data_IF_701921591179
#
_entry.id   IF_701921591179
#
_cell.length_a   1.000
_cell.length_b   1.000
_cell.length_c   1.000
_cell.angle_alpha   90.00
_cell.angle_beta   90.00
_cell.angle_gamma   90.00
#
_symmetry.space_group_name_H-M   'P 1'
#
loop_
_entity.id
_entity.type
_entity.pdbx_description
1 polymer ?
#
# COMPACT_ATOMS: atom_id res chain seq x y z
N UNK A 1 -20.71 25.53 10.32
CA UNK A 1 -19.91 25.35 9.03
C UNK A 1 -18.76 25.47 9.04
N UNK A 2 -17.79 24.48 8.11
CA UNK A 2 -16.67 24.60 7.58
C UNK A 2 -16.33 25.54 6.82
N UNK A 3 -15.60 26.72 7.04
CA UNK A 3 -15.18 27.91 5.74
C UNK A 3 -13.62 27.32 5.41
N UNK A 4 -13.04 27.19 4.16
CA UNK A 4 -11.93 26.92 3.63
C UNK A 4 -11.30 28.15 3.07
N UNK A 5 -10.40 28.97 3.20
CA UNK A 5 -9.55 29.76 2.49
C UNK A 5 -8.00 29.32 2.37
N UNK A 6 -7.60 30.12 1.07
CA UNK A 6 -6.33 29.85 0.24
C UNK A 6 -5.26 30.70 0.91
N UNK A 7 -3.77 30.56 0.61
CA UNK A 7 -3.18 31.38 1.27
C UNK A 7 -3.38 32.88 0.67
N UNK A 8 -4.54 33.25 -0.75
CA UNK A 8 -4.94 34.53 -0.79
C UNK A 8 -5.60 35.19 0.28
N UNK A 9 -6.45 34.45 1.19
CA UNK A 9 -7.75 34.73 2.00
C UNK A 9 -8.61 34.67 0.67
N UNK A 10 -8.47 34.09 -0.29
CA UNK A 10 -10.00 33.75 -0.97
C UNK A 10 -10.34 32.49 -0.66
N UNK A 11 -11.92 32.83 -0.17
CA UNK A 11 -13.13 31.39 0.10
C UNK A 11 -12.49 30.70 -0.96
N UNK A 12 -12.36 29.07 -0.80
CA UNK A 12 -12.51 27.61 -1.75
C UNK A 12 -13.71 27.12 -1.35
N UNK A 13 -14.31 26.67 -2.11
CA UNK A 13 -15.48 25.84 -2.46
C UNK A 13 -15.51 24.48 -2.83
N UNK A 14 -14.77 23.70 -1.88
CA UNK A 14 -14.79 21.97 -2.28
C UNK A 14 -16.32 21.32 -1.30
N UNK A 15 -16.20 20.49 -2.39
CA UNK A 15 -17.36 19.43 -2.40
C UNK A 15 -16.81 18.31 -1.05
N UNK A 16 -17.91 18.13 0.16
CA UNK A 16 -17.31 17.07 0.76
C UNK A 16 -17.58 15.89 0.17
N UNK A 17 -16.28 15.08 0.42
CA UNK A 17 -16.48 14.24 0.49
C UNK A 17 -17.07 12.97 1.63
N UNK A 18 -18.15 12.16 1.45
CA UNK A 18 -18.37 11.46 2.77
C UNK A 18 -17.57 9.98 2.66
N UNK A 19 -17.11 10.33 3.83
CA UNK A 19 -15.94 9.49 4.37
C UNK A 19 -16.90 8.23 5.03
N UNK A 20 -16.94 7.20 4.20
CA UNK A 20 -17.82 5.84 5.05
C UNK A 20 -16.98 5.63 6.17
N UNK A 21 -17.01 6.33 7.17
CA UNK A 21 -16.44 6.08 8.77
C UNK A 21 -17.16 4.61 8.77
N UNK A 22 -17.13 3.88 8.41
CA UNK A 22 -18.26 2.69 9.19
C UNK A 22 -17.75 2.51 10.45
N UNK A 23 -18.66 2.79 10.61
CA UNK A 23 -18.86 2.58 12.76
C UNK A 23 -18.30 1.32 13.41
N UNK A 24 -17.01 1.03 12.48
CA UNK A 24 -16.27 -0.21 13.12
C UNK A 24 -15.66 0.23 14.56
N UNK A 25 -16.76 0.43 15.58
CA UNK A 25 -16.36 -0.01 17.33
C UNK A 25 -15.01 -0.79 17.30
N UNK A 26 -13.84 -0.89 16.70
CA UNK A 26 -13.46 -2.70 17.14
C UNK A 26 -13.61 -2.83 18.87
N UNK A 27 -14.35 -4.37 18.72
CA UNK A 27 -15.27 -4.70 19.81
C UNK A 27 -14.03 -5.77 20.22
N UNK A 28 -13.30 -5.72 21.37
CA UNK A 28 -12.67 -7.00 21.60
C UNK A 28 -13.57 -7.87 21.62
N UNK A 29 -14.89 -8.06 21.71
CA UNK A 29 -15.44 -9.64 21.85
C UNK A 29 -15.35 -10.50 22.76
N UNK A 30 -15.23 -11.72 22.93
CA UNK A 30 -14.88 -12.37 24.17
C UNK A 30 -13.37 -12.51 24.66
N UNK A 31 -12.43 -11.54 23.45
CA UNK A 31 -10.93 -11.64 23.92
C UNK A 31 -10.42 -10.80 24.90
N UNK A 32 -9.91 -11.52 25.49
CA UNK A 32 -8.55 -10.68 26.74
C UNK A 32 -7.80 -9.01 25.94
N UNK A 33 -7.29 -9.77 25.14
CA UNK A 33 -6.46 -8.58 24.25
C UNK A 33 -7.07 -8.14 23.00
N UNK A 34 -7.26 -6.92 22.16
CA UNK A 34 -7.35 -6.54 20.80
C UNK A 34 -6.43 -7.47 19.90
N UNK A 35 -4.84 -7.46 20.09
CA UNK A 35 -3.98 -8.32 19.34
C UNK A 35 -4.63 -9.77 19.28
N UNK A 36 -4.70 -10.26 20.39
CA UNK A 36 -5.31 -11.52 20.23
C UNK A 36 -6.69 -11.97 19.70
N UNK A 37 -7.45 -10.92 19.37
CA UNK A 37 -8.60 -11.29 18.41
C UNK A 37 -8.15 -10.94 17.12
N UNK A 38 -7.18 -9.84 16.82
CA UNK A 38 -6.34 -9.63 15.46
C UNK A 38 -6.19 -11.01 14.69
N UNK A 39 -5.23 -11.45 15.88
CA UNK A 39 -4.55 -13.41 15.27
C UNK A 39 -6.13 -14.16 14.73
N UNK A 40 -6.97 -14.07 15.81
CA UNK A 40 -8.26 -15.02 15.08
C UNK A 40 -8.64 -14.67 14.32
N UNK A 41 -8.60 -13.38 13.78
CA UNK A 41 -9.38 -12.68 12.35
C UNK A 41 -8.50 -12.92 11.39
N UNK A 42 -7.44 -13.51 11.50
CA UNK A 42 -6.62 -13.67 9.95
C UNK A 42 -7.04 -14.73 9.23
N UNK A 43 -7.88 -16.00 9.28
CA UNK A 43 -8.58 -16.90 8.24
C UNK A 43 -9.87 -16.06 7.71
N UNK A 44 -10.44 -15.15 8.48
CA UNK A 44 -11.78 -14.37 8.02
C UNK A 44 -11.31 -13.34 6.90
N UNK A 45 -10.02 -12.72 7.04
CA UNK A 45 -9.46 -11.53 6.58
C UNK A 45 -8.86 -12.65 4.95
N UNK A 46 -8.28 -13.06 5.41
CA UNK A 46 -7.90 -14.15 4.07
C UNK A 46 -8.59 -15.08 3.03
N UNK A 47 -9.65 -15.21 3.45
CA UNK A 47 -11.26 -15.46 2.85
C UNK A 47 -11.48 -14.71 2.28
N UNK A 48 -11.79 -13.42 2.86
CA UNK A 48 -12.30 -12.64 1.97
C UNK A 48 -11.61 -11.78 0.90
N UNK A 49 -10.23 -11.80 1.20
CA UNK A 49 -9.30 -11.20 0.39
C UNK A 49 -9.16 -12.34 -1.15
N UNK A 50 -9.21 -13.73 -0.91
CA UNK A 50 -9.80 -14.71 -1.76
C UNK A 50 -10.96 -14.68 -2.49
N UNK A 51 -11.87 -14.26 -1.99
CA UNK A 51 -12.88 -14.25 -2.52
C UNK A 51 -13.25 -12.63 -3.48
N UNK A 52 -12.73 -11.55 -2.75
CA UNK A 52 -12.34 -10.20 -3.55
C UNK A 52 -11.73 -10.77 -4.57
N UNK A 53 -10.41 -11.12 -4.80
CA UNK A 53 -9.40 -11.01 -6.05
C UNK A 53 -9.32 -12.05 -6.69
N UNK A 54 -9.96 -13.76 -6.27
CA UNK A 54 -9.88 -14.38 -7.02
C UNK A 54 -11.18 -15.16 -7.58
N UNK A 55 -11.47 -14.82 -8.89
CA UNK A 55 -12.76 -14.78 -9.79
C UNK A 55 -12.43 -16.59 -10.58
N UNK A 56 -13.62 -17.38 -9.88
CA UNK A 56 -12.86 -18.44 -10.76
C UNK A 56 -14.14 -18.46 -11.62
N UNK A 57 -13.53 -18.85 -13.03
CA UNK A 57 -14.13 -18.70 -14.57
C UNK A 57 -14.62 -20.21 -14.62
N UNK A 58 -16.01 -20.48 -14.23
CA UNK A 58 -17.13 -21.80 -14.56
C UNK A 58 -17.15 -22.70 -15.97
N UNK A 59 -16.59 -21.74 -16.82
CA UNK A 59 -16.53 -22.35 -18.15
C UNK A 59 -14.57 -22.98 -18.15
N UNK A 60 -14.04 -22.41 -17.86
CA UNK A 60 -12.81 -23.18 -18.03
C UNK A 60 -12.13 -23.60 -16.31
N UNK A 61 -13.14 -23.71 -15.33
CA UNK A 61 -12.24 -23.85 -13.94
C UNK A 61 -10.91 -23.34 -13.32
N UNK A 62 -10.75 -22.36 -14.41
CA UNK A 62 -9.50 -21.63 -14.38
C UNK A 62 -9.60 -20.28 -12.76
N UNK A 63 -8.65 -20.49 -12.43
CA UNK A 63 -8.79 -18.94 -11.28
C UNK A 63 -7.89 -17.43 -11.46
N UNK A 64 -8.81 -16.43 -12.24
CA UNK A 64 -8.29 -15.30 -12.30
C UNK A 64 -8.54 -14.28 -11.66
N UNK A 65 -7.16 -13.19 -11.61
CA UNK A 65 -6.94 -12.22 -10.48
C UNK A 65 -8.04 -11.13 -10.77
N UNK A 66 -9.02 -10.69 -9.92
CA UNK A 66 -9.96 -9.75 -10.24
C UNK A 66 -9.34 -8.31 -9.53
N UNK A 67 -8.08 -7.97 -10.61
CA UNK A 67 -7.54 -6.86 -10.28
C UNK A 67 -6.54 -6.41 -11.30
N UNK A 68 -7.09 -5.46 -11.77
CA UNK A 68 -6.40 -4.64 -13.49
C UNK A 68 -5.19 -3.64 -13.18
N UNK A 69 -3.78 -3.86 -13.26
CA UNK A 69 -2.72 -2.87 -13.73
C UNK A 69 -2.77 -2.65 -15.01
N UNK A 70 -2.58 -1.94 -15.67
CA UNK A 70 -2.10 -1.74 -16.67
C UNK A 70 -1.27 -2.34 -17.27
N UNK A 71 -1.30 -3.27 -18.44
CA UNK A 71 -0.28 -4.28 -18.98
C UNK A 71 0.85 -3.44 -19.05
N UNK A 72 1.02 -2.67 -19.86
CA UNK A 72 1.87 -2.07 -20.73
C UNK A 72 3.37 -1.60 -19.09
N UNK A 73 2.42 -1.23 -17.79
CA UNK A 73 2.91 -0.68 -16.92
C UNK A 73 3.74 -1.94 -16.42
N UNK A 74 3.04 -2.75 -16.02
CA UNK A 74 3.75 -4.21 -15.24
C UNK A 74 4.68 -4.55 -16.25
N UNK A 75 4.59 -4.37 -17.67
CA UNK A 75 5.76 -5.06 -18.62
C UNK A 75 6.67 -4.32 -18.96
N UNK A 76 6.64 -2.98 -18.53
CA UNK A 76 7.95 -2.05 -18.60
C UNK A 76 8.43 -2.19 -17.31
N UNK A 77 8.53 -3.17 -15.93
CA UNK A 77 8.86 -3.44 -15.02
C UNK A 77 10.56 -4.29 -14.69
N UNK A 78 11.78 -3.51 -14.66
CA UNK A 78 12.65 -4.37 -14.31
C UNK A 78 13.22 -4.78 -13.16
N UNK A 79 12.40 -3.73 -12.20
CA UNK A 79 12.94 -3.89 -10.57
C UNK A 79 11.87 -3.33 -9.89
N UNK A 80 12.34 -4.04 -8.78
CA UNK A 80 11.42 -3.90 -7.72
C UNK A 80 12.08 -3.26 -6.20
N UNK A 81 11.69 -2.18 -5.93
CA UNK A 81 12.27 -1.86 -4.29
C UNK A 81 10.89 -1.01 -4.05
N UNK A 82 10.90 -1.89 -2.78
CA UNK A 82 9.69 -1.90 -1.65
C UNK A 82 10.49 -0.99 -0.01
N UNK A 83 9.48 -0.16 0.48
CA UNK A 83 9.98 0.62 1.57
C UNK A 83 8.74 0.13 2.39
N UNK A 84 8.82 0.07 3.32
CA UNK A 84 8.38 0.14 4.59
C UNK A 84 8.92 -0.04 6.21
N UNK A 85 8.25 -0.43 7.06
CA UNK A 85 8.86 0.13 8.33
C UNK A 85 8.11 -1.10 9.36
N UNK A 86 8.70 -1.06 10.43
CA UNK A 86 8.07 -2.46 11.28
C UNK A 86 7.99 -3.84 10.82
N UNK A 87 6.87 -3.90 10.94
CA UNK A 87 6.24 -5.23 10.78
C UNK A 87 5.64 -5.50 8.78
N UNK A 88 5.19 -4.51 8.61
CA UNK A 88 5.46 -4.08 7.07
C UNK A 88 6.01 -4.72 6.61
N UNK A 89 7.43 -3.72 6.91
CA UNK A 89 8.70 -4.39 6.13
C UNK A 89 9.08 -6.24 6.37
N UNK A 90 8.93 -6.54 7.60
CA UNK A 90 8.74 -8.18 7.83
C UNK A 90 7.64 -8.45 6.69
N UNK A 91 6.28 -8.50 6.19
CA UNK A 91 5.82 -8.80 5.05
C UNK A 91 6.15 -8.61 4.16
N UNK A 92 6.93 -6.98 3.51
CA UNK A 92 7.26 -7.29 2.40
C UNK A 92 8.79 -8.09 1.80
N UNK A 93 9.28 -8.42 3.10
CA UNK A 93 10.62 -9.57 3.09
C UNK A 93 10.30 -10.96 2.48
N UNK A 94 8.69 -11.43 2.83
CA UNK A 94 8.25 -12.73 2.32
C UNK A 94 7.63 -11.94 1.05
N UNK A 95 7.23 -11.01 0.99
CA UNK A 95 6.94 -10.75 -0.35
C UNK A 95 7.93 -10.63 -1.43
N UNK A 96 8.96 -10.13 -1.18
CA UNK A 96 9.90 -10.23 -1.69
C UNK A 96 10.47 -11.64 -2.68
N UNK A 97 10.53 -12.70 -1.70
CA UNK A 97 10.95 -14.12 -2.20
C UNK A 97 9.72 -14.66 -3.17
N UNK A 98 8.63 -14.09 -3.06
CA UNK A 98 7.45 -14.78 -3.93
C UNK A 98 7.38 -13.45 -5.22
N UNK A 99 7.93 -12.91 -4.92
CA UNK A 99 7.78 -11.79 -6.35
C UNK A 99 8.83 -11.88 -7.17
N UNK A 100 10.39 -12.63 -6.44
CA UNK A 100 11.68 -12.56 -7.41
C UNK A 100 11.40 -14.34 -7.59
N UNK A 101 10.35 -14.99 -6.96
CA UNK A 101 10.11 -16.35 -7.56
C UNK A 101 9.16 -16.51 -8.87
N UNK A 102 8.29 -15.65 -8.94
CA UNK A 102 7.07 -15.65 -9.52
C UNK A 102 7.15 -14.86 -10.63
N UNK A 103 7.90 -13.98 -10.43
CA UNK A 103 8.33 -13.04 -11.81
C UNK A 103 9.70 -12.87 -12.34
N UNK A 104 10.62 -13.27 -11.90
CA UNK A 104 12.29 -13.03 -12.02
C UNK A 104 12.04 -11.43 -12.05
N UNK A 105 11.28 -10.69 -11.49
CA UNK A 105 12.15 -9.46 -10.98
C UNK A 105 12.84 -9.07 -10.22
N UNK A 106 14.17 -8.68 -9.74
CA UNK A 106 15.13 -8.17 -9.11
C UNK A 106 14.22 -7.56 -7.90
N UNK A 107 14.02 -7.76 -6.64
CA UNK A 107 13.44 -6.62 -5.51
C UNK A 107 13.66 -6.74 -4.28
N UNK A 108 14.39 -5.61 -3.72
CA UNK A 108 14.66 -5.24 -2.60
C UNK A 108 13.92 -4.30 -1.56
N UNK A 109 14.36 -4.84 -0.51
CA UNK A 109 13.41 -4.04 0.12
C UNK A 109 13.73 -3.12 1.88
N UNK A 110 13.72 -1.84 1.94
CA UNK A 110 14.80 -1.25 2.45
C UNK A 110 13.55 -0.65 3.64
N UNK A 111 14.12 -0.38 4.62
CA UNK A 111 13.45 0.63 5.92
C UNK A 111 13.38 2.08 5.15
N UNK A 112 12.11 2.07 5.28
CA UNK A 112 11.78 3.51 4.71
C UNK A 112 12.62 4.51 5.88
N UNK A 113 12.92 4.38 6.90
CA UNK A 113 13.61 5.48 7.96
C UNK A 113 14.90 5.74 7.09
N UNK A 114 15.54 5.03 6.21
CA UNK A 114 17.05 4.39 5.94
C UNK A 114 16.88 5.23 4.57
N UNK A 115 15.92 4.69 3.77
CA UNK A 115 15.54 4.88 2.20
C UNK A 115 15.58 6.07 2.29
N UNK A 116 14.61 7.17 2.91
CA UNK A 116 14.29 8.60 2.91
C UNK A 116 15.92 9.39 2.95
N UNK A 117 17.12 9.13 3.52
CA UNK A 117 18.26 9.63 3.65
C UNK A 117 19.25 9.24 2.86
N UNK A 118 19.35 7.94 2.46
CA UNK A 118 20.26 7.50 2.05
C UNK A 118 19.95 6.27 0.96
N UNK A 119 18.77 6.64 0.11
CA UNK A 119 18.55 5.91 -0.94
C UNK A 119 19.27 5.28 -2.44
N UNK A 120 19.06 4.35 -2.29
CA UNK A 120 19.78 3.35 -3.31
C UNK A 120 20.05 3.90 -4.78
N UNK A 121 21.12 4.28 -5.56
CA UNK A 121 21.43 5.17 -7.30
C UNK A 121 19.73 4.42 -7.78
N UNK A 122 19.26 5.87 -8.13
CA UNK A 122 18.17 5.16 -9.18
C UNK A 122 19.08 4.61 -10.72
N UNK A 123 17.84 3.42 -10.66
CA UNK A 123 17.62 2.75 -11.82
C UNK A 123 16.47 3.00 -12.78
N UNK A 124 16.05 2.82 -13.89
CA UNK A 124 15.29 2.97 -14.97
C UNK A 124 14.07 1.84 -14.63
N UNK A 125 13.12 2.24 -15.42
CA UNK A 125 11.89 0.90 -14.93
C UNK A 125 11.82 0.09 -13.73
N UNK A 126 11.94 0.92 -12.53
CA UNK A 126 12.24 0.49 -11.15
C UNK A 126 10.44 0.88 -11.09
N UNK A 127 9.60 -0.10 -10.41
CA UNK A 127 8.68 -0.45 -9.54
C UNK A 127 9.02 0.31 -7.91
N UNK A 128 8.47 1.05 -7.24
CA UNK A 128 8.68 1.32 -5.74
C UNK A 128 7.07 0.91 -5.09
N UNK A 129 7.25 -0.05 -4.26
CA UNK A 129 6.43 -0.41 -3.89
C UNK A 129 6.38 0.63 -2.08
N UNK A 130 5.07 0.59 -1.57
CA UNK A 130 5.08 1.62 -0.61
C UNK A 130 3.71 0.46 0.83
N UNK A 131 4.30 0.31 1.35
CA UNK A 131 3.60 -0.60 2.43
C UNK A 131 3.91 -0.23 3.86
N UNK A 132 2.09 0.20 4.11
CA UNK A 132 2.37 0.95 5.31
C UNK A 132 0.16 0.77 5.46
N UNK A 133 0.08 0.07 6.66
CA UNK A 133 -1.38 -0.30 7.40
C UNK A 133 -1.84 0.82 7.62
N UNK A 134 -2.06 1.78 8.35
CA UNK A 134 -2.16 2.79 8.41
C UNK A 134 -2.41 3.74 7.36
N UNK A 135 -1.27 3.55 6.24
CA UNK A 135 -0.84 5.08 5.08
C UNK A 135 -0.51 6.50 6.24
N UNK A 136 -0.34 6.73 7.15
CA UNK A 136 0.57 7.53 8.13
C UNK A 136 1.69 7.58 8.66
N UNK A 137 2.23 6.32 8.22
CA UNK A 137 3.67 5.67 8.50
C UNK A 137 4.80 7.36 7.95
N UNK A 138 5.35 8.45 8.84
CA UNK A 138 5.65 9.00 8.79
C UNK A 138 6.80 8.97 7.70
N UNK A 139 8.16 7.84 7.87
CA UNK A 139 8.89 7.47 7.40
C UNK A 139 8.67 6.93 5.58
N UNK A 140 7.56 6.25 6.04
CA UNK A 140 7.12 5.70 4.49
C UNK A 140 6.83 6.58 3.62
N UNK A 141 6.17 7.58 4.26
CA UNK A 141 5.26 8.56 3.42
C UNK A 141 6.61 9.52 2.76
N UNK A 142 7.31 9.79 3.81
CA UNK A 142 8.81 10.70 3.25
C UNK A 142 9.36 10.03 2.23
N UNK A 143 9.72 8.65 2.56
CA UNK A 143 10.92 8.16 1.60
C UNK A 143 9.75 7.86 -0.02
N UNK A 144 8.61 7.65 -0.03
CA UNK A 144 7.79 8.05 -1.39
C UNK A 144 7.39 9.54 -1.59
N UNK A 145 7.58 10.44 -0.96
CA UNK A 145 7.12 11.74 -1.49
C UNK A 145 9.17 12.13 -1.95
N UNK A 146 9.89 11.57 -1.69
CA UNK A 146 11.59 11.66 -1.92
C UNK A 146 11.67 11.19 -3.09
N UNK A 147 11.29 10.14 -3.08
CA UNK A 147 11.71 9.15 -4.27
C UNK A 147 10.36 9.78 -5.51
N UNK A 148 9.38 10.27 -5.28
CA UNK A 148 8.86 11.01 -7.08
C UNK A 148 9.76 11.79 -6.81
N UNK A 149 9.86 13.01 -6.75
CA UNK A 149 10.93 13.77 -6.43
C UNK A 149 12.37 13.65 -7.68
N UNK A 150 13.08 12.52 -6.70
CA UNK A 150 14.36 12.26 -7.34
C UNK A 150 13.61 11.90 -9.06
N UNK A 151 12.98 10.91 -8.92
CA UNK A 151 12.71 10.85 -10.30
C UNK A 151 11.86 12.01 -11.22
N UNK A 152 10.97 12.52 -11.18
CA UNK A 152 10.27 13.51 -11.58
C UNK A 152 11.94 14.44 -12.33
N UNK A 153 12.65 14.96 -11.48
CA UNK A 153 13.89 15.93 -11.11
C UNK A 153 14.63 15.15 -12.86
N UNK A 154 14.43 13.74 -13.41
CA UNK A 154 15.71 13.46 -14.25
C UNK A 154 14.91 13.87 -15.62
N UNK A 155 13.24 14.23 -15.99
CA UNK A 155 12.92 14.11 -17.23
C UNK A 155 13.12 13.39 -18.29
N UNK A 156 13.17 11.86 -18.01
CA UNK A 156 13.26 10.82 -18.95
C UNK A 156 12.42 9.81 -18.54
N UNK A 157 11.34 9.01 -19.20
CA UNK A 157 10.20 8.52 -18.91
C UNK A 157 10.38 7.05 -18.56
N UNK A 158 11.95 6.50 -18.90
CA UNK A 158 12.80 5.38 -18.02
C UNK A 158 12.73 5.30 -16.61
N UNK A 159 12.52 6.48 -16.08
CA UNK A 159 13.04 7.17 -14.62
C UNK A 159 11.88 8.05 -14.13
N UNK A 160 10.19 7.65 -14.75
CA UNK A 160 9.22 7.69 -14.30
C UNK A 160 9.31 7.82 -13.04
N UNK A 161 8.32 8.19 -12.02
CA UNK A 161 7.62 7.38 -10.99
C UNK A 161 6.73 6.34 -11.03
N UNK A 162 7.18 4.87 -10.98
CA UNK A 162 6.05 3.60 -10.98
C UNK A 162 5.57 3.65 -9.42
N UNK A 163 4.91 4.06 -9.39
CA UNK A 163 4.66 3.60 -7.57
C UNK A 163 3.35 3.07 -7.38
N UNK A 164 2.94 2.00 -6.34
CA UNK A 164 2.20 1.19 -5.82
C UNK A 164 2.21 1.23 -4.35
N UNK A 165 1.11 1.26 -3.77
CA UNK A 165 0.86 1.63 -2.01
C UNK A 165 0.17 0.33 -1.69
N UNK A 166 0.76 -0.60 -1.09
CA UNK A 166 -0.16 -1.33 -0.32
C UNK A 166 -0.61 -1.13 1.31
N UNK A 167 -1.78 -0.66 1.60
CA UNK A 167 -2.51 -0.07 2.38
C UNK A 167 -3.77 -0.34 2.95
N UNK A 168 -4.30 -0.59 4.55
CA UNK A 168 -5.48 -0.77 4.71
C UNK A 168 -6.41 0.85 5.14
N UNK A 169 -6.19 2.19 4.13
CA UNK A 169 -7.11 2.88 4.27
C UNK A 169 -6.44 3.69 3.20
N UNK A 170 -7.14 3.83 2.35
CA UNK A 170 -7.16 4.25 0.70
C UNK A 170 -6.90 6.06 0.58
N UNK A 171 -7.45 6.43 1.93
CA UNK A 171 -8.26 7.71 2.31
C UNK A 171 -6.75 8.56 3.04
N UNK A 172 -5.96 7.74 2.95
CA UNK A 172 -4.59 8.08 3.93
C UNK A 172 -3.88 9.05 3.51
N UNK A 173 -2.89 9.49 3.60
CA UNK A 173 -1.38 10.40 3.23
C UNK A 173 -0.96 9.64 1.91
N UNK A 174 -0.55 8.25 2.46
CA UNK A 174 0.09 7.84 0.98
C UNK A 174 -0.55 7.67 0.13
N UNK A 175 -2.31 7.05 0.34
CA UNK A 175 -3.34 6.89 -0.58
C UNK A 175 -3.47 8.15 -1.47
N UNK A 176 -3.67 9.42 -1.20
CA UNK A 176 -3.49 10.42 -1.91
C UNK A 176 -2.15 10.93 -2.40
N UNK A 177 -0.88 10.41 -2.53
CA UNK A 177 0.29 10.97 -3.21
C UNK A 177 0.33 9.40 -4.66
N UNK A 178 -0.61 8.29 -4.38
CA UNK A 178 0.25 7.10 -5.34
C UNK A 178 -1.30 6.81 -5.60
N UNK A 179 -1.17 7.01 -6.98
CA UNK A 179 -2.90 6.58 -7.49
C UNK A 179 -3.03 5.02 -7.99
N UNK A 180 -2.31 4.50 -7.70
CA UNK A 180 -2.46 2.67 -7.73
C UNK A 180 -2.07 2.33 -6.33
N UNK A 181 -3.72 1.90 -5.80
CA UNK A 181 -3.29 1.26 -4.45
C UNK A 181 -4.15 -0.62 -4.52
N UNK A 182 -3.30 -1.14 -3.90
CA UNK A 182 -3.47 -2.15 -3.12
C UNK A 182 -4.44 -2.40 -1.72
N UNK A 183 -5.98 -2.32 -1.58
CA UNK A 183 -6.19 -1.88 -0.18
C UNK A 183 -6.37 -3.36 0.18
N UNK A 184 -5.37 -3.67 1.14
CA UNK A 184 -5.64 -4.81 2.44
C UNK A 184 -7.09 -5.37 2.68
N UNK A 185 -7.76 -4.49 3.24
CA UNK A 185 -9.75 -4.07 3.35
C UNK A 185 -9.58 -5.20 4.89
N UNK A 186 -8.48 -4.95 5.68
CA UNK A 186 -8.60 -6.02 6.63
C UNK A 186 -9.58 -5.41 8.03
N UNK A 187 -10.00 -4.14 7.89
CA UNK A 187 -11.08 -3.60 9.02
C UNK A 187 -9.78 -2.81 9.63
N UNK A 188 -10.08 -2.16 11.00
CA UNK A 188 -9.26 -1.91 12.30
C UNK A 188 -8.90 -2.80 13.05
N UNK A 189 -7.35 -2.19 12.84
CA UNK A 189 -6.12 -2.88 13.65
C UNK A 189 -5.77 -2.28 14.55
N UNK A 190 -5.89 -2.70 16.16
CA UNK A 190 -5.03 -1.72 17.26
C UNK A 190 -4.28 -2.19 17.43
N UNK A 191 -3.61 -3.51 17.10
CA UNK A 191 -1.85 -3.82 18.07
C UNK A 191 -1.51 -3.04 17.10
N UNK A 192 -0.36 -2.66 18.31
CA UNK A 192 1.16 -2.07 17.16
C UNK A 192 2.14 -2.66 16.55
N UNK A 193 1.89 -4.24 16.53
CA UNK A 193 2.32 -5.01 15.83
C UNK A 193 1.58 -6.16 14.84
N UNK A 194 1.52 -5.62 13.80
CA UNK A 194 0.38 -6.20 12.70
C UNK A 194 0.65 -7.86 12.76
N UNK A 195 -0.66 -8.11 13.29
CA UNK A 195 -1.04 -9.27 12.29
C UNK A 195 -2.13 -9.70 11.72
N UNK A 196 -3.05 -9.51 11.26
CA UNK A 196 -4.27 -9.51 10.14
C UNK A 196 -3.85 -8.59 9.44
N UNK A 197 -2.85 -7.48 9.16
CA UNK A 197 -2.67 -6.83 8.28
C UNK A 197 -1.17 -7.29 7.66
N UNK A 198 -0.12 -8.43 8.21
CA UNK A 198 0.82 -8.74 7.44
C UNK A 198 0.85 -9.53 6.64
N UNK A 199 -0.55 -10.53 5.98
CA UNK A 199 -0.39 -11.44 4.95
C UNK A 199 -0.72 -10.71 3.65
#
# INVERSE_FOLDING_TARGET
GIEIYDSNNERQYRNPISLQTADQVSDKKNFKHYMLKEIYDQPDIAKYWLEKYLIKDLKTDQFQINYSFDTDFLNSIERIDIVACGTSKHSAMVGKFLLEQFSGIPTNVFFASEFRYSPPPLLPNTLTIGVTQSGETADTIAAISMEIKRRSSIGDNNFKPNLIAITNRVESSIGRQIPNIINISAGIEIGVAATKTFF
#
